data_IF_162450745669
#
_entry.id   IF_162450745669
#
_cell.length_a   1.000
_cell.length_b   1.000
_cell.length_c   1.000
_cell.angle_alpha   90.00
_cell.angle_beta   90.00
_cell.angle_gamma   90.00
#
_symmetry.space_group_name_H-M   'P 1'
#
loop_
_entity.id
_entity.type
_entity.pdbx_description
1 polymer ?
#
# COMPACT_ATOMS: atom_id res chain seq x y z
N UNK A 1 0.55 -17.13 20.08
CA UNK A 1 0.06 -18.13 20.97
C UNK A 1 -0.86 -18.08 21.98
N UNK A 2 -0.40 -16.83 22.87
CA UNK A 2 -1.82 -16.43 23.80
C UNK A 2 -3.15 -16.46 23.56
N UNK A 3 -3.18 -15.80 22.25
CA UNK A 3 -5.00 -16.03 21.73
C UNK A 3 -5.35 -17.55 21.05
N UNK A 4 -4.67 -18.20 21.10
CA UNK A 4 -5.36 -19.69 21.06
C UNK A 4 -4.95 -20.48 22.15
N UNK A 5 -4.36 -20.11 23.41
CA UNK A 5 -4.42 -20.50 24.37
C UNK A 5 -5.72 -20.08 25.77
N UNK A 6 -6.14 -18.89 25.00
CA UNK A 6 -8.09 -18.68 25.91
C UNK A 6 -7.43 -17.32 26.07
N UNK A 7 -6.31 -16.48 25.91
CA UNK A 7 -6.44 -14.84 26.78
C UNK A 7 -7.26 -14.49 25.74
N UNK A 8 -7.80 -13.26 26.51
CA UNK A 8 -9.03 -12.42 26.26
C UNK A 8 -8.34 -11.64 24.97
N UNK A 9 -9.25 -11.52 24.14
CA UNK A 9 -8.55 -10.76 22.75
C UNK A 9 -8.61 -9.65 22.65
N UNK A 10 -9.64 -9.43 23.43
CA UNK A 10 -9.49 -7.75 23.65
C UNK A 10 -8.73 -7.19 24.48
N UNK A 11 -8.14 -8.15 25.52
CA UNK A 11 -7.44 -7.09 26.39
C UNK A 11 -5.73 -7.44 25.98
N UNK A 12 -5.66 -8.30 25.12
CA UNK A 12 -4.20 -8.27 23.69
C UNK A 12 -4.15 -6.93 23.16
N UNK A 13 -5.52 -6.73 22.17
CA UNK A 13 -5.59 -5.73 21.01
C UNK A 13 -5.17 -4.85 21.93
N UNK A 14 -6.06 -4.16 23.45
CA UNK A 14 -5.78 -2.82 24.32
C UNK A 14 -4.31 -3.01 24.18
N UNK A 15 -3.18 -3.76 24.62
CA UNK A 15 -2.10 -3.75 24.46
C UNK A 15 -1.66 -3.76 24.04
N UNK A 16 -1.68 -4.58 22.62
CA UNK A 16 -0.61 -5.08 21.71
C UNK A 16 -0.74 -4.06 20.69
N UNK A 17 -2.12 -3.84 20.45
CA UNK A 17 -2.23 -3.21 18.71
C UNK A 17 -1.73 -1.41 18.54
N UNK A 18 -1.56 -1.42 17.28
CA UNK A 18 -0.74 -0.19 16.85
C UNK A 18 -1.99 0.83 16.12
N UNK A 19 -3.12 0.12 15.86
CA UNK A 19 -4.54 0.72 15.61
C UNK A 19 -4.56 1.53 17.00
N UNK A 20 -4.82 2.55 17.11
CA UNK A 20 -5.32 3.76 17.73
C UNK A 20 -7.08 3.69 17.58
N UNK A 21 -7.31 3.76 16.54
CA UNK A 21 -8.72 3.34 16.67
C UNK A 21 -9.78 2.05 17.26
N UNK A 22 -8.89 1.08 17.06
CA UNK A 22 -9.26 -0.03 17.56
C UNK A 22 -8.66 -0.48 19.15
N UNK A 23 -7.63 0.14 19.43
CA UNK A 23 -6.98 -0.60 20.81
C UNK A 23 -7.53 -0.10 21.79
N UNK A 24 -8.74 1.39 21.75
CA UNK A 24 -9.41 1.48 23.13
C UNK A 24 -10.87 1.10 23.21
N UNK A 25 -11.09 0.33 22.06
CA UNK A 25 -12.38 -0.32 22.05
C UNK A 25 -12.10 -2.41 21.89
N UNK A 26 -10.81 -2.64 22.04
CA UNK A 26 -10.46 -3.98 22.18
C UNK A 26 -10.13 -4.86 20.36
N UNK A 27 -10.26 -3.92 20.17
CA UNK A 27 -9.76 -4.16 18.19
C UNK A 27 -10.83 -4.25 17.41
N UNK A 28 -12.49 -3.93 18.25
CA UNK A 28 -13.62 -3.69 17.54
C UNK A 28 -13.84 -2.73 16.07
N UNK A 29 -13.97 -3.47 15.37
CA UNK A 29 -14.26 -2.93 14.07
C UNK A 29 -15.58 -2.61 13.55
N UNK A 30 -16.62 -3.17 14.37
CA UNK A 30 -18.03 -3.70 14.25
C UNK A 30 -18.38 -3.97 12.93
N UNK A 31 -19.23 -3.96 12.56
CA UNK A 31 -20.16 -4.85 11.36
C UNK A 31 -19.64 -4.12 10.18
N UNK A 32 -19.04 -4.93 9.20
CA UNK A 32 -18.93 -4.55 8.05
C UNK A 32 -18.96 -5.90 7.16
N UNK A 33 -18.98 -5.24 5.61
CA UNK A 33 -19.24 -6.09 3.86
C UNK A 33 -17.72 -6.05 3.59
N UNK A 34 -18.40 -6.98 2.44
CA UNK A 34 -17.10 -6.92 1.54
C UNK A 34 -16.94 -5.75 0.14
N UNK A 35 -15.94 -5.54 0.27
CA UNK A 35 -15.36 -3.85 -0.11
C UNK A 35 -15.12 -2.87 0.64
N UNK A 36 -15.22 -3.20 2.20
CA UNK A 36 -14.96 -2.54 3.52
C UNK A 36 -14.16 -2.04 4.09
N UNK A 37 -12.94 -3.30 3.50
CA UNK A 37 -11.54 -4.05 3.93
C UNK A 37 -10.41 -3.97 3.10
N UNK A 38 -9.23 -3.59 3.35
CA UNK A 38 -8.29 -4.27 2.17
C UNK A 38 -8.56 -5.94 2.09
N UNK A 39 -8.20 -6.42 1.20
CA UNK A 39 -8.40 -7.42 -0.08
C UNK A 39 -7.84 -8.69 1.13
N UNK A 40 -6.60 -8.30 1.43
CA UNK A 40 -6.21 -10.08 2.31
C UNK A 40 -6.69 -10.27 3.85
N UNK A 41 -7.32 -8.90 3.96
CA UNK A 41 -7.87 -8.38 5.64
C UNK A 41 -9.35 -9.61 5.14
N UNK A 42 -10.32 -8.71 4.42
CA UNK A 42 -11.31 -8.79 4.32
C UNK A 42 -11.20 -10.89 3.62
N UNK A 43 -10.63 -11.35 2.96
CA UNK A 43 -10.39 -12.90 2.79
C UNK A 43 -10.43 -13.52 4.02
N UNK A 44 -9.55 -13.12 4.32
CA UNK A 44 -9.20 -14.13 6.10
C UNK A 44 -10.15 -13.88 6.44
N UNK A 45 -11.06 -12.54 6.45
CA UNK A 45 -11.94 -12.22 7.80
C UNK A 45 -13.51 -13.43 7.50
N UNK A 46 -13.66 -13.71 5.94
CA UNK A 46 -14.31 -14.13 5.78
C UNK A 46 -14.81 -15.41 5.59
N UNK A 47 -13.62 -15.85 5.60
CA UNK A 47 -13.01 -17.26 5.75
C UNK A 47 -13.04 -17.73 6.79
N UNK A 48 -13.00 -16.73 7.86
CA UNK A 48 -13.60 -17.55 9.55
C UNK A 48 -14.49 -17.85 9.79
N UNK A 49 -14.91 -18.87 10.11
CA UNK A 49 -16.25 -19.17 11.58
C UNK A 49 -16.56 -18.38 12.73
N UNK A 50 -17.58 -17.88 13.09
CA UNK A 50 -18.04 -17.20 14.39
C UNK A 50 -17.22 -17.77 15.43
N UNK A 51 -16.16 -16.78 16.09
CA UNK A 51 -15.66 -17.15 17.44
C UNK A 51 -14.05 -17.71 16.47
N UNK A 52 -13.94 -17.79 15.68
CA UNK A 52 -12.71 -17.75 14.73
C UNK A 52 -11.26 -17.22 15.18
N UNK A 53 -10.51 -17.51 14.90
CA UNK A 53 -9.04 -16.19 14.80
C UNK A 53 -8.23 -16.95 13.78
N UNK A 54 -7.55 -16.17 12.72
CA UNK A 54 -6.81 -15.95 11.67
C UNK A 54 -5.74 -16.52 12.10
N UNK A 55 -4.67 -16.75 11.40
CA UNK A 55 -3.15 -16.55 11.09
C UNK A 55 -2.77 -15.45 11.05
N UNK A 56 -2.01 -14.92 11.34
CA UNK A 56 -1.25 -14.02 10.87
C UNK A 56 -1.53 -13.37 9.54
N UNK A 57 -1.98 -12.28 9.41
CA UNK A 57 -2.48 -11.73 7.95
C UNK A 57 -1.88 -10.37 7.34
N UNK A 58 -0.47 -10.60 6.52
CA UNK A 58 -0.42 -9.23 6.25
C UNK A 58 -1.12 -8.29 5.15
N UNK A 59 -1.09 -6.85 5.41
CA UNK A 59 -1.39 -6.20 4.57
C UNK A 59 -0.61 -4.94 4.83
N UNK A 60 -0.95 -3.84 3.74
CA UNK A 60 -0.01 -2.44 3.24
C UNK A 60 0.31 -1.80 4.96
N UNK A 61 -1.28 -2.38 5.67
CA UNK A 61 -0.90 -1.56 7.09
C UNK A 61 -0.14 -2.36 8.10
N UNK A 62 0.53 -3.44 8.02
CA UNK A 62 1.16 -4.47 8.81
C UNK A 62 0.38 -5.38 8.99
N UNK A 63 0.91 -6.45 10.33
CA UNK A 63 0.31 -7.34 10.51
C UNK A 63 -0.61 -7.48 11.39
N UNK A 64 -1.97 -8.45 10.56
CA UNK A 64 -3.16 -8.50 11.39
C UNK A 64 -3.30 -10.08 12.36
N UNK A 65 -3.66 -9.82 13.24
CA UNK A 65 -4.55 -11.38 13.79
C UNK A 65 -6.28 -10.85 13.86
N UNK A 66 -6.60 -11.49 13.00
CA UNK A 66 -8.33 -11.19 13.23
C UNK A 66 -9.05 -12.17 14.29
N UNK A 67 -10.39 -11.83 14.68
CA UNK A 67 -10.85 -12.73 15.52
C UNK A 67 -12.33 -12.17 14.72
N UNK A 68 -13.79 -12.98 14.27
CA UNK A 68 -14.24 -12.94 13.76
C UNK A 68 -15.34 -13.01 15.41
N UNK A 69 -16.30 -12.38 15.74
CA UNK A 69 -17.25 -12.09 16.84
C UNK A 69 -18.73 -12.44 16.61
N UNK A 70 -18.70 -12.01 15.31
CA UNK A 70 -20.14 -12.91 14.81
C UNK A 70 -20.40 -12.79 13.59
N UNK A 71 -20.86 -13.47 12.85
CA UNK A 71 -20.97 -13.86 11.59
C UNK A 71 -22.53 -13.63 11.18
N UNK A 72 -23.12 -12.89 9.84
CA UNK A 72 -24.64 -12.88 9.33
C UNK A 72 -24.48 -12.75 7.55
N UNK A 73 -25.44 -13.09 7.40
CA UNK A 73 -25.32 -12.88 5.70
C UNK A 73 -24.69 -11.69 5.03
N UNK A 74 -23.25 -12.06 4.52
CA UNK A 74 -23.07 -10.75 3.95
C UNK A 74 -22.16 -9.64 4.46
N UNK A 75 -22.16 -10.29 5.51
CA UNK A 75 -21.46 -9.36 6.88
C UNK A 75 -20.62 -9.94 8.14
N UNK A 76 -19.39 -9.68 8.89
CA UNK A 76 -18.70 -9.88 9.51
C UNK A 76 -18.65 -8.64 10.89
N UNK A 77 -18.95 -8.98 12.19
CA UNK A 77 -18.57 -8.43 12.98
C UNK A 77 -17.34 -8.93 13.79
N UNK A 78 -15.82 -8.29 13.41
CA UNK A 78 -14.57 -9.02 13.80
C UNK A 78 -13.66 -7.16 14.40
N UNK A 79 -12.86 -8.35 15.71
CA UNK A 79 -11.72 -7.70 15.76
C UNK A 79 -10.69 -7.73 15.60
N UNK A 80 -9.84 -6.84 15.33
CA UNK A 80 -8.04 -7.03 15.36
C UNK A 80 -7.15 -6.29 15.97
N UNK A 81 -6.02 -7.44 15.84
CA UNK A 81 -4.66 -6.40 16.64
C UNK A 81 -3.30 -6.53 15.53
N UNK A 82 -3.79 -5.06 15.07
CA UNK A 82 -2.45 -4.63 14.23
C UNK A 82 -1.12 -4.48 14.65
N UNK A 83 -0.37 -5.06 13.95
CA UNK A 83 1.41 -4.60 14.44
C UNK A 83 1.96 -4.21 13.13
N UNK A 84 2.48 -3.09 13.54
CA UNK A 84 3.20 -2.17 12.67
C UNK A 84 5.21 -2.39 12.99
N UNK A 85 5.37 -2.93 12.04
CA UNK A 85 6.87 -3.29 12.33
C UNK A 85 8.21 -2.25 12.33
N UNK A 86 8.14 -1.50 13.46
CA UNK A 86 9.25 -0.85 13.32
C UNK A 86 10.37 -1.27 12.80
N UNK A 87 10.43 0.05 11.86
CA UNK A 87 12.16 0.22 11.18
C UNK A 87 13.11 0.75 12.09
N UNK A 88 14.17 0.06 12.17
CA UNK A 88 15.08 0.32 13.23
C UNK A 88 16.14 0.84 12.13
N UNK A 89 17.17 1.86 12.42
CA UNK A 89 18.49 2.36 12.29
C UNK A 89 19.02 1.48 11.47
N UNK A 90 19.16 0.34 12.34
CA UNK A 90 20.25 -1.21 11.51
C UNK A 90 18.95 -1.30 10.61
N UNK A 91 18.18 -1.71 10.42
CA UNK A 91 17.28 -2.20 9.25
C UNK A 91 17.51 -1.29 8.18
N UNK A 92 17.08 0.59 8.39
CA UNK A 92 17.65 1.49 7.55
C UNK A 92 19.22 1.20 7.33
N UNK A 93 20.33 1.37 7.44
CA UNK A 93 21.92 0.90 7.24
C UNK A 93 21.54 -0.04 6.56
N UNK A 94 20.73 -2.01 6.80
CA UNK A 94 20.77 -2.54 5.76
C UNK A 94 20.23 -2.40 4.22
N UNK A 95 19.30 -1.40 4.37
CA UNK A 95 18.48 -1.28 3.27
C UNK A 95 19.57 -0.20 2.35
N UNK A 96 20.20 0.48 2.96
CA UNK A 96 21.05 1.45 2.29
C UNK A 96 22.52 1.09 1.62
N UNK A 97 22.71 0.00 2.55
CA UNK A 97 23.77 -1.18 2.10
C UNK A 97 23.37 -1.77 0.70
N UNK A 98 22.21 -2.13 0.70
CA UNK A 98 21.52 -3.20 -0.67
C UNK A 98 21.41 -2.51 -1.59
N UNK A 99 20.90 -1.16 -1.09
CA UNK A 99 20.12 -0.36 -2.54
C UNK A 99 22.23 0.20 -2.82
N UNK A 100 22.95 0.86 -2.66
CA UNK A 100 24.08 0.84 -2.63
C UNK A 100 24.99 -0.42 -3.66
N UNK A 101 24.46 -1.65 -3.14
CA UNK A 101 24.99 -2.28 -4.19
C UNK A 101 24.22 -2.56 -5.40
N UNK A 102 23.24 -2.33 -5.37
CA UNK A 102 22.02 -2.86 -6.35
C UNK A 102 22.22 -1.72 -7.50
N UNK A 103 23.06 -0.24 -6.86
CA UNK A 103 22.70 0.76 -7.47
C UNK A 103 24.75 0.75 -8.49
N UNK A 104 25.33 -0.17 -8.12
CA UNK A 104 26.54 -0.42 -8.13
C UNK A 104 26.98 -1.27 -9.17
N UNK A 105 25.64 -2.74 -9.25
CA UNK A 105 25.57 -3.46 -10.27
C UNK A 105 24.89 -2.77 -11.40
N UNK A 106 23.83 -2.10 -11.53
CA UNK A 106 23.32 -1.46 -12.14
C UNK A 106 23.81 -1.29 -13.23
N UNK A 107 24.84 -0.17 -12.06
CA UNK A 107 25.97 0.72 -13.11
C UNK A 107 26.77 0.00 -13.40
N UNK A 108 27.19 -1.01 -13.74
CA UNK A 108 28.44 -1.48 -13.65
C UNK A 108 27.82 -2.28 -15.36
N UNK A 109 26.41 -2.07 -15.50
CA UNK A 109 26.17 -2.87 -17.04
C UNK A 109 25.61 -4.22 -16.34
N UNK A 110 24.79 -4.12 -15.01
CA UNK A 110 23.77 -5.22 -14.81
C UNK A 110 22.59 -5.53 -15.26
N UNK A 111 21.98 -6.42 -15.52
CA UNK A 111 20.47 -6.79 -16.19
C UNK A 111 20.02 -6.68 -14.49
N UNK A 112 18.95 -5.57 -15.05
CA UNK A 112 18.11 -4.83 -13.99
C UNK A 112 16.59 -5.46 -13.51
N UNK A 113 16.61 -6.52 -14.75
CA UNK A 113 15.28 -7.79 -14.31
C UNK A 113 15.34 -8.37 -13.24
N UNK A 114 16.57 -9.32 -12.71
CA UNK A 114 16.88 -10.20 -11.83
C UNK A 114 16.92 -9.42 -10.93
N UNK A 115 17.61 -8.13 -10.95
CA UNK A 115 17.46 -7.32 -9.42
C UNK A 115 16.41 -6.95 -8.74
N UNK A 116 15.30 -6.54 -9.83
CA UNK A 116 13.64 -5.86 -9.53
C UNK A 116 13.18 -7.50 -9.13
N UNK A 117 13.32 -8.36 -9.44
CA UNK A 117 12.49 -9.71 -9.70
C UNK A 117 13.11 -9.90 -7.88
N UNK A 118 13.95 -9.86 -6.75
CA UNK A 118 14.86 -10.08 -5.61
C UNK A 118 14.43 -8.66 -4.78
N UNK A 119 14.49 -7.37 -5.42
CA UNK A 119 14.79 -6.66 -4.26
C UNK A 119 13.54 -5.50 -4.46
N UNK A 120 12.73 -5.75 -5.26
CA UNK A 120 11.66 -4.82 -5.67
C UNK A 120 10.30 -4.93 -4.60
N UNK A 121 9.93 -3.43 -4.10
CA UNK A 121 8.81 -3.20 -3.56
C UNK A 121 7.74 -4.30 -4.11
N UNK A 122 6.56 -4.97 -3.58
CA UNK A 122 5.71 -5.51 -4.46
C UNK A 122 4.40 -5.02 -4.91
N UNK A 123 4.51 -3.49 -3.94
CA UNK A 123 3.57 -2.66 -4.06
C UNK A 123 4.06 -1.44 -5.26
N UNK A 124 5.32 -1.73 -5.24
CA UNK A 124 5.83 -0.04 -6.29
C UNK A 124 5.05 -0.68 -7.32
N UNK A 125 5.15 0.37 -8.44
CA UNK A 125 4.75 0.02 -9.79
C UNK A 125 6.52 -0.42 -10.70
N UNK A 126 6.49 -1.27 -11.60
CA UNK A 126 7.15 -1.44 -11.98
C UNK A 126 8.26 -0.54 -12.87
N UNK A 127 7.27 0.02 -13.68
CA UNK A 127 7.38 1.56 -14.26
C UNK A 127 6.63 2.62 -14.09
N UNK A 128 7.11 3.68 -13.98
CA UNK A 128 6.76 5.16 -14.02
C UNK A 128 6.81 6.03 -15.09
N UNK A 129 6.46 6.25 -15.42
CA UNK A 129 6.03 7.63 -16.53
C UNK A 129 6.01 9.18 -15.84
N UNK A 130 6.73 9.93 -15.77
CA UNK A 130 6.44 10.81 -15.03
C UNK A 130 6.64 12.27 -15.98
N UNK A 131 6.09 13.23 -15.44
CA UNK A 131 5.55 14.22 -16.52
C UNK A 131 6.53 14.87 -15.97
N UNK A 132 7.39 15.94 -16.88
CA UNK A 132 8.44 17.28 -16.44
C UNK A 132 7.82 18.01 -15.27
N UNK A 133 6.52 18.14 -15.63
CA UNK A 133 5.90 19.49 -14.66
C UNK A 133 5.90 18.81 -13.19
N UNK A 134 5.66 17.53 -13.17
CA UNK A 134 5.54 16.71 -12.00
C UNK A 134 6.66 16.46 -11.22
N UNK A 135 7.54 16.40 -11.72
CA UNK A 135 9.27 16.92 -10.81
C UNK A 135 9.60 17.11 -9.57
N UNK A 136 8.83 18.78 -9.59
CA UNK A 136 8.74 19.20 -8.61
C UNK A 136 8.12 18.87 -7.35
N UNK A 137 7.10 17.77 -7.49
CA UNK A 137 5.75 17.36 -6.94
C UNK A 137 6.52 16.13 -6.24
N UNK A 138 7.82 15.29 -7.03
CA UNK A 138 8.07 14.19 -6.28
C UNK A 138 9.16 14.36 -5.19
N UNK A 139 9.33 13.09 -4.44
CA UNK A 139 10.27 13.02 -2.89
C UNK A 139 11.47 14.00 -3.40
N UNK A 140 12.10 14.37 -2.37
CA UNK A 140 13.56 14.48 -2.35
C UNK A 140 14.58 13.46 -2.83
N UNK A 141 15.54 14.08 -4.32
CA UNK A 141 16.48 12.96 -4.52
C UNK A 141 15.72 12.85 -5.96
N UNK A 142 14.48 12.80 -6.56
CA UNK A 142 13.98 12.48 -7.59
C UNK A 142 14.18 13.30 -8.45
N UNK A 143 14.86 14.77 -8.07
CA UNK A 143 15.28 15.91 -9.14
C UNK A 143 16.18 15.93 -10.23
N UNK A 144 17.23 14.71 -9.80
CA UNK A 144 18.26 14.20 -10.64
C UNK A 144 18.20 13.65 -12.13
N UNK A 145 16.55 13.17 -12.19
CA UNK A 145 15.61 12.35 -13.21
C UNK A 145 15.25 13.85 -14.40
N UNK A 146 15.01 14.80 -13.92
CA UNK A 146 15.27 16.27 -14.93
C UNK A 146 16.47 16.09 -15.92
N UNK A 147 17.35 15.71 -15.07
CA UNK A 147 18.97 16.40 -16.25
C UNK A 147 19.40 14.65 -16.81
N UNK A 148 18.78 13.71 -16.36
CA UNK A 148 19.20 11.89 -16.54
C UNK A 148 18.93 11.69 -18.65
N UNK A 149 19.65 11.47 -18.84
CA UNK A 149 19.72 10.67 -19.89
C UNK A 149 19.18 8.97 -20.17
N UNK A 150 18.48 8.20 -21.04
CA UNK A 150 18.17 7.41 -21.12
C UNK A 150 19.32 6.01 -21.13
N UNK A 151 19.15 5.02 -20.23
CA UNK A 151 19.79 4.23 -19.55
C UNK A 151 20.88 4.61 -18.16
N UNK A 152 20.74 6.14 -17.58
CA UNK A 152 20.66 6.74 -16.08
C UNK A 152 20.25 6.02 -14.95
N UNK A 153 21.21 5.52 -14.59
CA UNK A 153 20.63 4.98 -12.74
C UNK A 153 20.86 6.12 -11.82
N UNK A 154 19.48 6.19 -11.05
CA UNK A 154 19.58 7.61 -10.21
C UNK A 154 19.26 6.79 -8.47
N UNK A 155 19.92 7.31 -7.79
CA UNK A 155 19.58 6.17 -6.03
C UNK A 155 20.92 6.52 -5.52
N UNK A 156 21.22 5.60 -4.17
CA UNK A 156 19.68 5.41 -3.61
C UNK A 156 19.01 6.52 -3.38
N UNK A 157 18.05 7.02 -3.45
CA UNK A 157 17.12 7.71 -2.98
C UNK A 157 16.13 7.21 -1.95
N UNK A 158 16.19 7.97 -0.56
CA UNK A 158 15.17 7.98 0.78
C UNK A 158 14.23 8.35 0.42
N UNK A 159 13.28 8.12 0.91
CA UNK A 159 11.67 8.41 0.79
C UNK A 159 10.99 8.10 2.02
N UNK A 160 9.73 8.99 2.62
CA UNK A 160 8.77 8.52 3.54
C UNK A 160 7.29 8.14 2.80
N UNK A 161 6.60 7.37 3.03
CA UNK A 161 5.34 6.97 2.22
C UNK A 161 4.15 7.62 3.31
N UNK A 162 4.47 8.31 3.93
CA UNK A 162 3.31 9.23 4.74
C UNK A 162 2.49 8.41 5.58
N UNK A 163 3.31 7.10 5.83
CA UNK A 163 2.69 6.30 7.12
C UNK A 163 3.73 5.59 8.11
N UNK A 164 4.78 6.35 7.79
CA UNK A 164 6.06 6.36 8.75
C UNK A 164 7.21 5.35 8.32
N UNK A 165 6.43 4.67 7.00
CA UNK A 165 7.54 3.68 6.52
C UNK A 165 8.72 4.49 5.43
N UNK A 166 9.86 4.53 5.71
CA UNK A 166 11.01 4.56 4.88
C UNK A 166 11.03 3.62 3.96
N UNK A 167 11.23 3.73 2.65
CA UNK A 167 11.68 3.08 1.31
C UNK A 167 12.82 3.89 0.84
N UNK A 168 13.91 2.91 0.05
CA UNK A 168 14.79 3.22 -0.97
C UNK A 168 14.60 3.03 -2.06
N UNK A 169 14.81 4.06 -3.05
CA UNK A 169 14.27 3.67 -4.45
C UNK A 169 16.15 3.95 -5.10
N UNK A 170 16.28 2.81 -5.97
CA UNK A 170 16.92 2.93 -7.69
C UNK A 170 16.56 2.77 -8.22
N UNK A 171 16.39 3.98 -9.30
CA UNK A 171 15.46 4.13 -10.47
C UNK A 171 16.55 4.18 -11.86
N UNK A 172 16.30 3.20 -12.86
CA UNK A 172 17.19 3.46 -14.25
C UNK A 172 16.23 4.09 -15.28
N UNK A 173 16.71 5.23 -15.72
CA UNK A 173 15.86 6.15 -16.55
C UNK A 173 15.59 5.32 -17.78
N UNK A 174 14.39 4.48 -18.29
CA UNK A 174 14.62 3.93 -19.83
C UNK A 174 14.62 4.54 -20.65
N UNK A 175 13.96 5.74 -21.00
CA UNK A 175 13.67 6.72 -22.10
C UNK A 175 13.38 8.32 -21.93
N UNK A 176 13.83 9.29 -22.70
CA UNK A 176 13.66 10.12 -22.12
C UNK A 176 13.36 11.40 -23.19
N UNK A 177 11.86 11.83 -23.43
CA UNK A 177 11.06 12.24 -24.12
C UNK A 177 11.53 14.02 -24.33
N UNK A 178 11.56 14.65 -25.56
CA UNK A 178 11.74 16.04 -25.46
C UNK A 178 10.13 16.73 -25.28
N UNK A 179 9.70 17.73 -24.35
CA UNK A 179 8.49 17.85 -24.41
C UNK A 179 7.62 18.80 -26.01
N UNK A 180 7.66 17.96 -26.46
CA UNK A 180 6.77 17.89 -27.47
C UNK A 180 5.48 18.16 -27.50
N UNK A 181 4.47 18.93 -28.24
CA UNK A 181 3.30 18.98 -28.45
C UNK A 181 2.67 16.93 -28.28
N UNK A 182 2.07 16.99 -27.30
CA UNK A 182 0.99 15.71 -27.05
C UNK A 182 1.02 15.11 -28.24
N UNK A 183 0.81 13.50 -28.35
CA UNK A 183 0.17 13.35 -29.94
C UNK A 183 -1.33 12.92 -29.00
N UNK A 184 -2.70 12.98 -30.18
CA UNK A 184 -3.45 11.69 -29.64
C UNK A 184 -3.62 10.92 -29.32
N UNK A 185 -2.84 10.22 -29.97
CA UNK A 185 -2.28 8.34 -29.13
C UNK A 185 -1.60 8.60 -27.62
N UNK A 186 -0.47 9.81 -27.50
CA UNK A 186 -0.05 9.98 -25.90
C UNK A 186 -1.37 10.29 -24.89
N UNK A 187 -2.06 10.47 -25.48
CA UNK A 187 -3.33 11.26 -24.65
C UNK A 187 -4.52 9.92 -24.64
N UNK A 188 -4.51 9.11 -25.43
CA UNK A 188 -5.58 8.13 -25.25
C UNK A 188 -5.76 7.48 -24.58
N UNK A 189 -4.01 7.15 -23.83
CA UNK A 189 -3.21 5.85 -22.55
C UNK A 189 -4.42 7.08 -21.73
N UNK A 190 -3.52 7.88 -21.41
CA UNK A 190 -3.96 8.58 -20.56
C UNK A 190 -5.17 9.11 -20.17
N UNK A 191 -6.47 9.67 -21.03
CA UNK A 191 -7.66 9.53 -21.43
C UNK A 191 -8.27 8.51 -21.12
N UNK A 192 -7.94 7.27 -21.32
CA UNK A 192 -8.59 5.80 -20.84
C UNK A 192 -8.70 5.50 -19.60
N UNK A 193 -7.41 5.92 -19.24
CA UNK A 193 -7.15 5.46 -17.50
C UNK A 193 -7.76 6.66 -16.63
N UNK A 194 -7.47 7.77 -16.85
CA UNK A 194 -8.52 8.50 -16.76
C UNK A 194 -10.10 8.42 -16.13
N UNK A 195 -10.10 8.17 -17.31
CA UNK A 195 -12.09 7.87 -17.94
C UNK A 195 -12.17 6.69 -17.16
N UNK A 196 -11.63 5.36 -17.00
CA UNK A 196 -11.53 4.26 -15.73
C UNK A 196 -11.41 4.54 -14.66
N UNK A 197 -10.65 5.76 -14.14
CA UNK A 197 -10.37 5.95 -12.90
C UNK A 197 -11.72 6.71 -12.27
N UNK A 198 -11.98 7.69 -13.18
CA UNK A 198 -13.29 8.68 -12.97
C UNK A 198 -14.61 7.63 -13.14
N UNK A 199 -14.47 6.83 -14.30
CA UNK A 199 -15.93 6.14 -14.00
C UNK A 199 -16.02 4.93 -12.53
N UNK A 200 -14.45 4.32 -12.17
CA UNK A 200 -14.18 3.86 -11.19
C UNK A 200 -15.07 4.64 -9.97
N UNK A 201 -14.77 5.42 -9.81
CA UNK A 201 -14.78 6.39 -8.64
C UNK A 201 -16.56 6.68 -8.88
N UNK A 202 -16.64 7.51 -10.06
CA UNK A 202 -18.28 7.36 -10.04
C UNK A 202 -19.12 6.30 -9.95
N UNK A 203 -18.69 5.63 -9.91
CA UNK A 203 -19.46 4.26 -10.04
C UNK A 203 -19.37 3.70 -8.20
N UNK A 204 -18.68 3.69 -7.64
CA UNK A 204 -18.46 3.75 -5.86
C UNK A 204 -19.34 4.90 -5.51
N UNK A 205 -19.29 5.72 -6.50
CA UNK A 205 -20.09 7.61 -5.29
C UNK A 205 -21.87 7.00 -5.82
N UNK A 206 -21.79 5.92 -6.54
CA UNK A 206 -23.20 6.14 -7.01
C UNK A 206 -23.59 4.74 -6.96
N UNK A 207 -22.64 4.18 -5.96
CA UNK A 207 -23.37 2.62 -5.77
C UNK A 207 -23.27 3.06 -3.90
N UNK A 208 -22.37 4.32 -3.23
CA UNK A 208 -22.74 4.90 -1.95
C UNK A 208 -23.92 5.58 -1.96
N UNK A 209 -24.34 5.95 -3.16
CA UNK A 209 -25.30 7.22 -2.44
C UNK A 209 -26.91 6.00 -2.70
N UNK A 210 -26.87 5.35 -3.77
CA UNK A 210 -28.14 3.94 -3.86
C UNK A 210 -27.99 3.16 -2.47
N UNK A 211 -26.64 3.08 -1.47
CA UNK A 211 -27.40 3.06 0.18
C UNK A 211 -27.36 3.85 1.14
N UNK A 212 -27.42 4.92 0.97
CA UNK A 212 -27.26 6.04 1.76
C UNK A 212 -28.17 6.46 1.35
N UNK A 213 -30.08 6.17 2.00
CA UNK A 213 -31.31 6.58 1.91
C UNK A 213 -31.15 7.59 3.24
N UNK A 214 -30.96 9.12 2.96
CA UNK A 214 -31.33 10.01 3.94
C UNK A 214 -32.69 10.59 4.05
N UNK A 215 -33.81 9.97 4.52
CA UNK A 215 -35.18 10.94 4.71
C UNK A 215 -35.06 11.86 5.96
N UNK A 216 -35.24 13.70 5.34
CA UNK A 216 -35.21 14.66 6.23
C UNK A 216 -36.61 14.43 5.86
N UNK A 217 -37.35 14.58 6.93
CA UNK A 217 -38.59 14.85 7.25
C UNK A 217 -38.52 16.49 7.85
N UNK A 218 -39.70 17.43 6.89
CA UNK A 218 -39.84 18.96 7.55
C UNK A 218 -40.23 18.92 8.75
#
# INVERSE_FOLDING_TARGET
TQVREGADFAELATEHSDDPSGATAGGDLGWFRRGSMVREFEEAAFALFEGEVSDIVETQYGLHIIKVDRSRIGERRARHILLIPQVTETDLQRMRDIAAEVLAQVQSGADIEPLIEQYADPEAPDSVTIELEEIPSLPPGYEAIAAASAGDVIGPIEYDTGQGTKRISVVRVTDVREAGAYTFEDLRGQLADRLRQQKQIAGILEALRAKTHIEIRQ
#
